data_IF_975325893860
#
_entry.id   IF_975325893860
#
_cell.length_a   1.000
_cell.length_b   1.000
_cell.length_c   1.000
_cell.angle_alpha   90.00
_cell.angle_beta   90.00
_cell.angle_gamma   90.00
#
_symmetry.space_group_name_H-M   'P 1'
#
loop_
_entity.id
_entity.type
_entity.pdbx_description
1 polymer ?
#
# COMPACT_ATOMS: atom_id res chain seq x y z
N UNK A 1 25.99 -7.54 -5.08
CA UNK A 1 25.29 -6.81 -4.45
C UNK A 1 24.15 -7.35 -3.54
N UNK A 2 23.80 -6.74 -2.79
CA UNK A 2 22.95 -7.67 -1.60
C UNK A 2 21.41 -7.70 -2.60
N UNK A 3 20.08 -8.07 -2.28
CA UNK A 3 19.04 -7.71 -2.98
C UNK A 3 18.24 -6.56 -2.92
N UNK A 4 18.95 -6.22 -1.84
CA UNK A 4 18.01 -4.64 -1.08
C UNK A 4 18.64 -3.52 -1.42
N UNK A 5 20.07 -4.04 -1.95
CA UNK A 5 20.86 -2.48 -2.50
C UNK A 5 20.28 -2.80 -4.57
N UNK A 6 19.80 -3.61 -5.06
CA UNK A 6 19.64 -3.62 -5.88
C UNK A 6 18.05 -3.22 -5.90
N UNK A 7 16.91 -3.36 -4.73
CA UNK A 7 16.14 -2.78 -4.96
C UNK A 7 15.89 -1.35 -4.15
N UNK A 8 16.70 -1.09 -4.04
CA UNK A 8 16.96 0.23 -3.61
C UNK A 8 17.56 1.28 -4.87
N UNK A 9 18.68 0.61 -5.79
CA UNK A 9 18.80 1.25 -6.91
C UNK A 9 17.61 1.54 -7.86
N UNK A 10 16.90 0.56 -8.16
CA UNK A 10 16.01 0.50 -8.68
C UNK A 10 14.81 1.08 -8.63
N UNK A 11 14.45 1.58 -7.35
CA UNK A 11 13.49 2.55 -6.86
C UNK A 11 13.83 3.98 -7.01
N UNK A 12 15.28 4.02 -6.90
CA UNK A 12 15.81 5.45 -7.31
C UNK A 12 16.20 6.33 -8.91
N UNK A 13 16.32 4.66 -9.40
CA UNK A 13 16.67 5.16 -11.04
C UNK A 13 15.26 4.77 -11.59
N UNK A 14 14.36 4.41 -11.40
CA UNK A 14 12.66 4.58 -11.74
C UNK A 14 12.50 5.86 -12.35
N UNK A 15 12.47 5.83 -13.62
CA UNK A 15 11.85 6.95 -14.22
C UNK A 15 10.50 7.19 -13.65
N UNK A 16 10.00 8.75 -13.33
CA UNK A 16 8.63 9.23 -12.83
C UNK A 16 7.74 9.36 -14.20
N UNK A 17 6.22 9.73 -14.09
CA UNK A 17 5.54 9.43 -14.68
C UNK A 17 5.24 8.22 -15.67
N UNK A 18 4.69 8.56 -16.90
CA UNK A 18 4.41 7.54 -17.67
C UNK A 18 5.41 6.77 -18.41
N UNK A 19 6.57 7.30 -18.57
CA UNK A 19 7.56 6.52 -19.04
C UNK A 19 7.98 5.02 -17.71
N UNK A 20 7.49 5.53 -16.93
CA UNK A 20 8.42 4.41 -15.55
C UNK A 20 6.98 4.28 -14.58
N UNK A 21 6.15 4.52 -15.03
CA UNK A 21 4.80 3.70 -14.55
C UNK A 21 4.92 2.19 -14.58
N UNK A 22 4.68 1.33 -15.10
CA UNK A 22 5.00 -0.02 -15.16
C UNK A 22 5.73 -0.57 -14.46
N UNK A 23 7.54 0.14 -15.08
CA UNK A 23 8.43 -0.34 -14.10
C UNK A 23 8.22 -0.36 -12.25
N UNK A 24 7.46 1.03 -12.24
CA UNK A 24 7.08 1.15 -10.64
C UNK A 24 6.33 0.26 -9.89
N UNK A 25 5.09 -0.39 -10.72
CA UNK A 25 4.24 -1.08 -10.33
C UNK A 25 5.01 -2.38 -10.34
N UNK A 26 5.67 -3.03 -11.07
CA UNK A 26 6.11 -4.13 -11.06
C UNK A 26 7.44 -4.27 -9.91
N UNK A 27 8.08 -3.01 -9.86
CA UNK A 27 9.18 -3.14 -9.03
C UNK A 27 8.40 -3.20 -7.06
N UNK A 28 7.78 -2.21 -7.20
CA UNK A 28 6.83 -2.29 -6.16
C UNK A 28 6.42 -3.56 -5.59
N UNK A 29 5.73 -4.57 -6.75
CA UNK A 29 4.60 -5.43 -6.14
C UNK A 29 6.07 -7.07 -5.98
N UNK A 30 6.81 -6.43 -6.40
CA UNK A 30 8.27 -7.13 -6.23
C UNK A 30 8.59 -7.19 -4.80
N UNK A 31 9.04 -5.83 -4.27
CA UNK A 31 9.46 -5.02 -3.21
C UNK A 31 8.48 -6.27 -2.01
N UNK A 32 7.17 -5.79 -2.44
CA UNK A 32 6.05 -5.83 -1.14
C UNK A 32 5.92 -7.48 -1.06
N UNK A 33 6.40 -8.22 -2.13
CA UNK A 33 6.22 -9.84 -1.81
C UNK A 33 7.72 -10.20 -1.32
N UNK A 34 8.53 -9.44 -1.75
CA UNK A 34 9.71 -9.90 -0.61
C UNK A 34 9.54 -9.13 0.65
N UNK A 35 8.66 -8.27 1.14
CA UNK A 35 8.94 -7.71 2.32
C UNK A 35 7.65 -9.05 3.42
N UNK A 36 6.19 -8.94 2.59
CA UNK A 36 5.32 -9.32 3.59
C UNK A 36 5.17 -10.79 3.30
N UNK A 37 5.69 -12.02 2.00
CA UNK A 37 5.73 -13.12 2.09
C UNK A 37 6.85 -13.81 2.44
N UNK A 38 6.39 -14.65 3.57
CA UNK A 38 5.97 -14.67 4.21
C UNK A 38 5.26 -13.46 5.65
N UNK A 39 4.20 -12.97 6.36
CA UNK A 39 3.27 -14.10 6.32
C UNK A 39 1.87 -14.16 5.18
N UNK A 40 1.83 -12.82 4.86
CA UNK A 40 0.98 -12.79 3.66
C UNK A 40 0.83 -13.58 2.55
N UNK A 41 -0.62 -14.30 1.65
CA UNK A 41 -0.19 -14.59 0.79
C UNK A 41 0.31 -14.01 -0.51
N UNK A 42 0.92 -14.76 -1.39
CA UNK A 42 1.20 -14.30 -2.65
C UNK A 42 0.31 -13.14 -3.37
N UNK A 43 0.33 -12.03 -3.76
CA UNK A 43 -0.49 -11.33 -3.85
C UNK A 43 -1.29 -11.71 -5.42
N UNK A 44 -2.18 -11.23 -5.31
CA UNK A 44 -3.19 -11.22 -7.18
C UNK A 44 -2.73 -10.51 -8.02
N UNK A 45 -2.35 -10.03 -8.46
CA UNK A 45 -1.97 -9.00 -9.83
C UNK A 45 -2.72 -9.02 -11.19
N UNK A 46 -3.17 -7.54 -10.77
CA UNK A 46 -4.44 -6.90 -11.92
C UNK A 46 -5.54 -7.51 -11.68
N UNK A 47 -6.09 -7.87 -10.71
CA UNK A 47 -7.38 -8.90 -10.57
C UNK A 47 -8.28 -7.65 -10.69
N UNK A 48 -9.24 -8.15 -12.07
CA UNK A 48 -10.77 -7.32 -12.46
C UNK A 48 -11.77 -7.50 -11.51
N UNK A 49 -12.95 -7.14 -11.06
CA UNK A 49 -14.26 -7.33 -11.29
C UNK A 49 -14.86 -8.16 -12.19
N UNK A 50 -16.31 -8.77 -11.69
CA UNK A 50 -16.63 -9.64 -12.97
C UNK A 50 -17.08 -9.17 -14.07
N UNK A 51 -17.65 -7.95 -13.95
CA UNK A 51 -17.60 -6.82 -15.04
C UNK A 51 -16.65 -6.10 -15.50
N UNK A 52 -15.54 -6.77 -15.46
CA UNK A 52 -14.24 -6.24 -15.77
C UNK A 52 -13.98 -4.43 -15.74
N UNK A 53 -14.94 -3.70 -15.40
CA UNK A 53 -15.13 -2.12 -15.00
C UNK A 53 -13.58 -1.63 -14.33
N UNK A 54 -13.40 -2.51 -13.33
CA UNK A 54 -12.31 -2.09 -12.31
C UNK A 54 -10.75 -2.62 -12.44
N UNK A 55 -9.88 -2.32 -12.29
CA UNK A 55 -8.62 -3.32 -12.08
C UNK A 55 -7.63 -2.76 -11.11
N UNK A 56 -7.63 -3.42 -10.34
CA UNK A 56 -7.15 -3.32 -9.08
C UNK A 56 -5.02 -3.74 -9.52
N UNK A 57 -4.26 -2.68 -8.59
CA UNK A 57 -2.95 -3.13 -9.39
C UNK A 57 -3.00 -4.10 -8.54
N UNK A 58 -2.33 -4.45 -7.45
CA UNK A 58 -2.40 -5.60 -6.54
C UNK A 58 -3.03 -6.00 -5.24
N UNK A 59 -3.09 -7.06 -4.78
CA UNK A 59 -3.97 -7.73 -3.87
C UNK A 59 -3.20 -8.93 -3.25
N UNK A 60 -2.89 -8.69 -1.58
CA UNK A 60 -2.23 -9.55 -0.95
C UNK A 60 -3.75 -9.78 -0.10
N UNK A 61 -3.88 -11.65 -0.28
CA UNK A 61 -4.28 -11.97 0.77
C UNK A 61 -3.99 -12.24 1.87
N UNK A 62 -4.68 -11.86 3.23
CA UNK A 62 -4.31 -11.89 4.72
C UNK A 62 -5.14 -12.72 5.28
N UNK A 63 -4.10 -14.49 5.60
CA UNK A 63 -4.84 -15.52 6.45
C UNK A 63 -3.90 -15.44 7.71
N UNK A 64 -3.27 -14.02 8.61
CA UNK A 64 -2.87 -14.30 9.29
C UNK A 64 -3.42 -13.79 10.33
N UNK A 65 -4.17 -15.04 11.28
CA UNK A 65 -5.30 -15.15 12.59
C UNK A 65 -4.44 -15.39 13.41
N UNK A 66 -2.60 -14.98 13.86
CA UNK A 66 -1.97 -14.64 14.92
C UNK A 66 -2.16 -13.17 15.63
N UNK A 67 -2.59 -12.48 16.46
CA UNK A 67 -3.11 -11.49 17.12
C UNK A 67 -1.61 -10.88 17.09
N UNK A 68 -0.50 -11.46 18.33
CA UNK A 68 0.49 -10.52 18.22
C UNK A 68 1.08 -10.12 16.79
N UNK A 69 0.94 -10.46 15.63
CA UNK A 69 1.65 -10.21 14.70
C UNK A 69 1.15 -9.08 13.98
N UNK A 70 1.62 -8.07 13.35
CA UNK A 70 0.92 -6.88 13.06
C UNK A 70 -0.05 -7.02 11.64
N UNK A 71 0.27 -8.03 11.14
CA UNK A 71 -1.22 -8.33 10.08
C UNK A 71 -2.17 -9.03 10.39
N UNK A 72 -1.86 -9.62 11.57
CA UNK A 72 -3.14 -10.60 12.36
C UNK A 72 -3.97 -9.40 13.36
N UNK A 73 -3.25 -8.27 13.87
CA UNK A 73 -3.96 -7.14 14.36
C UNK A 73 -4.21 -6.49 13.17
N UNK A 74 -4.37 -6.03 12.21
CA UNK A 74 -4.64 -5.55 11.03
C UNK A 74 -6.02 -6.19 10.37
N UNK A 75 -5.99 -7.79 10.49
CA UNK A 75 -6.74 -8.78 10.36
C UNK A 75 -8.08 -8.29 10.93
N UNK A 76 -7.31 -8.38 12.35
CA UNK A 76 -8.38 -8.07 13.20
C UNK A 76 -9.50 -6.54 13.35
N UNK A 77 -9.11 -5.51 13.04
CA UNK A 77 -9.28 -4.19 13.69
C UNK A 77 -10.08 -4.02 12.43
N UNK A 78 -9.33 -3.78 11.34
CA UNK A 78 -9.96 -3.31 9.55
C UNK A 78 -10.20 -4.60 8.91
N UNK A 79 -10.74 -5.78 9.38
CA UNK A 79 -11.24 -6.92 8.69
C UNK A 79 -10.40 -7.22 7.08
N UNK A 80 -8.74 -6.68 7.60
CA UNK A 80 -8.28 -6.31 6.33
C UNK A 80 -7.38 -7.96 5.61
N UNK A 81 -8.85 -8.51 5.24
CA UNK A 81 -9.01 -9.84 5.14
C UNK A 81 -7.63 -10.36 2.98
N UNK A 82 -8.04 -8.63 2.74
CA UNK A 82 -7.55 -8.71 1.05
C UNK A 82 -6.84 -7.16 1.11
N UNK A 83 -5.95 -7.18 1.22
CA UNK A 83 -4.96 -5.93 1.08
C UNK A 83 -4.95 -5.34 -0.10
N UNK A 84 -5.45 -4.58 -0.06
CA UNK A 84 -5.16 -3.72 -2.05
C UNK A 84 -4.24 -2.60 -1.76
N UNK A 85 -2.84 -2.88 -2.31
CA UNK A 85 -2.14 -2.12 -2.87
C UNK A 85 -2.76 -1.61 -3.97
N UNK A 86 -2.30 -0.05 -4.49
CA UNK A 86 -1.96 0.76 -5.31
C UNK A 86 -0.45 1.27 -5.79
N UNK A 87 -0.69 1.48 -7.07
CA UNK A 87 1.15 2.03 -7.46
C UNK A 87 0.58 3.95 -7.73
N UNK A 88 1.35 4.36 -7.72
CA UNK A 88 1.02 5.77 -7.96
C UNK A 88 2.30 6.27 -8.34
N UNK A 89 2.91 6.20 -9.71
CA UNK A 89 4.13 6.98 -10.39
C UNK A 89 4.53 8.38 -10.94
N UNK A 90 4.14 9.58 -10.59
CA UNK A 90 3.37 10.66 -11.28
C UNK A 90 4.39 11.65 -11.56
N UNK A 91 5.09 12.18 -12.87
CA UNK A 91 5.78 13.57 -13.02
C UNK A 91 5.11 15.06 -12.53
N UNK A 92 4.38 15.65 -13.45
CA UNK A 92 3.87 16.70 -13.43
C UNK A 92 2.79 16.81 -12.19
N UNK A 93 1.97 15.84 -12.22
CA UNK A 93 0.62 15.80 -11.78
C UNK A 93 0.41 15.62 -10.37
N UNK A 94 -0.25 15.92 -9.47
CA UNK A 94 -0.18 15.70 -7.93
C UNK A 94 -0.79 14.50 -7.80
N UNK A 95 -0.38 13.69 -7.02
CA UNK A 95 -1.52 12.40 -6.71
C UNK A 95 -2.59 13.43 -5.61
N UNK A 96 -3.48 13.38 -6.00
CA UNK A 96 -4.91 14.15 -5.32
C UNK A 96 -5.68 13.06 -5.10
N UNK A 97 -6.99 13.86 -4.35
CA UNK A 97 -8.02 13.63 -4.00
C UNK A 97 -9.01 12.17 -4.90
N UNK A 98 -8.81 12.60 -6.16
CA UNK A 98 -9.06 11.65 -7.35
C UNK A 98 -8.86 9.83 -6.90
N UNK A 99 -7.10 9.47 -7.27
CA UNK A 99 -7.04 8.68 -6.64
C UNK A 99 -7.53 7.75 -5.19
N UNK A 100 -7.62 8.98 -4.23
CA UNK A 100 -8.11 7.99 -3.32
C UNK A 100 -9.81 7.88 -3.39
N UNK A 101 -10.40 8.16 -3.96
CA UNK A 101 -11.99 7.92 -4.04
C UNK A 101 -11.77 6.48 -5.30
N UNK A 102 -10.92 6.71 -6.38
CA UNK A 102 -10.87 5.42 -7.08
C UNK A 102 -10.25 4.14 -6.35
N UNK A 103 -9.64 4.80 -5.25
CA UNK A 103 -8.99 3.33 -3.74
C UNK A 103 -9.80 2.58 -3.14
N UNK A 104 -11.13 3.63 -2.83
CA UNK A 104 -11.91 3.29 -1.82
C UNK A 104 -13.36 2.77 -2.85
N UNK A 105 -13.22 3.25 -3.64
CA UNK A 105 -14.69 2.22 -4.78
C UNK A 105 -13.31 1.12 -5.45
N UNK A 106 -12.54 0.86 -5.37
CA UNK A 106 -12.10 -0.66 -5.25
C UNK A 106 -11.99 -1.58 -3.82
N UNK A 107 -12.18 -1.01 -2.77
CA UNK A 107 -12.67 -1.48 -1.71
C UNK A 107 -14.04 -1.96 -1.38
N UNK A 108 -14.21 -3.39 -1.71
CA UNK A 108 -15.55 -4.36 -0.88
C UNK A 108 -15.89 -4.84 0.26
N UNK A 109 -16.39 -4.53 1.16
CA UNK A 109 -16.48 -5.16 2.27
C UNK A 109 -16.17 -7.04 2.32
N UNK A 110 -15.84 -7.73 1.40
CA UNK A 110 -15.43 -8.87 1.53
C UNK A 110 -13.61 -8.91 1.89
N UNK A 111 -13.39 -7.36 1.41
CA UNK A 111 -12.15 -7.25 1.12
C UNK A 111 -11.22 -6.39 2.36
N UNK A 112 -12.46 -5.72 3.33
CA UNK A 112 -11.76 -5.33 4.43
C UNK A 112 -11.86 -3.75 4.58
N UNK A 113 -11.07 -3.16 5.42
CA UNK A 113 -11.10 -1.63 5.27
C UNK A 113 -9.99 -1.02 5.22
N UNK A 114 -8.51 -1.99 4.54
CA UNK A 114 -7.32 -1.45 4.65
C UNK A 114 -7.52 -0.93 3.12
N UNK A 115 -6.44 -0.54 3.03
CA UNK A 115 -5.90 0.25 1.19
C UNK A 115 -4.59 1.00 1.62
N UNK A 116 -3.58 0.64 0.58
CA UNK A 116 -2.15 1.13 0.65
C UNK A 116 -1.86 1.51 -0.55
N UNK A 117 -1.71 3.50 -0.60
CA UNK A 117 -1.42 4.03 -2.10
C UNK A 117 0.12 3.84 -2.16
N UNK A 118 0.72 3.16 -2.63
CA UNK A 118 2.62 3.55 -2.96
C UNK A 118 2.98 4.40 -3.86
N UNK A 119 3.23 5.89 -3.27
CA UNK A 119 3.22 6.88 -4.42
C UNK A 119 5.15 7.22 -4.58
N UNK A 120 5.52 7.68 -5.62
CA UNK A 120 6.12 7.92 -6.07
C UNK A 120 7.09 9.55 -5.45
N UNK A 121 6.01 10.32 -5.03
CA UNK A 121 6.11 11.56 -4.83
C UNK A 121 4.94 11.85 -3.57
N UNK A 122 5.23 12.94 -2.47
CA UNK A 122 4.07 13.04 -1.24
C UNK A 122 2.51 13.67 -2.05
N UNK A 123 1.82 12.98 -1.62
CA UNK A 123 0.23 13.23 -1.95
C UNK A 123 -0.33 14.80 -1.31
N UNK A 124 -0.85 15.40 -2.16
CA UNK A 124 -1.48 16.62 -2.12
C UNK A 124 -2.34 17.05 -0.34
N UNK A 125 -2.95 18.00 0.04
CA UNK A 125 -3.23 18.16 1.08
C UNK A 125 -4.66 17.85 0.66
N UNK A 126 -5.20 17.81 -0.21
CA UNK A 126 -6.81 17.45 -0.73
C UNK A 126 -6.74 15.47 -0.52
N UNK A 127 -5.79 15.43 -0.87
CA UNK A 127 -5.54 13.59 -0.65
C UNK A 127 -5.46 13.18 0.62
N UNK A 128 -5.05 14.20 1.56
CA UNK A 128 -5.44 13.52 2.85
C UNK A 128 -6.27 14.04 3.38
N UNK A 129 -7.21 15.07 3.08
CA UNK A 129 -8.50 15.26 3.60
C UNK A 129 -9.69 14.66 2.85
N UNK A 130 -9.09 13.43 1.80
CA UNK A 130 -10.33 13.45 1.37
C UNK A 130 -9.62 11.65 1.71
N UNK A 131 -9.04 11.38 2.10
CA UNK A 131 -8.85 9.85 2.85
C UNK A 131 -9.46 9.95 4.43
N UNK A 132 -8.96 11.32 4.95
CA UNK A 132 -9.81 11.37 6.49
C UNK A 132 -11.75 11.71 6.30
N UNK A 133 -12.21 12.11 5.11
CA UNK A 133 -13.31 11.99 4.87
C UNK A 133 -13.89 10.51 4.74
N UNK A 134 -13.68 9.77 4.26
CA UNK A 134 -13.47 8.44 3.96
C UNK A 134 -13.70 7.40 5.38
N UNK A 135 -12.44 7.78 5.49
CA UNK A 135 -12.85 6.99 7.25
C UNK A 135 -13.68 7.90 8.23
N UNK A 136 -14.15 9.35 8.25
CA UNK A 136 -15.46 9.58 9.00
C UNK A 136 -16.83 8.99 8.56
N UNK A 137 -16.36 8.38 7.55
CA UNK A 137 -18.10 7.90 6.79
C UNK A 137 -18.18 6.39 6.71
N UNK A 138 -16.59 5.60 6.41
CA UNK A 138 -17.13 4.48 6.22
C UNK A 138 -16.09 3.53 7.10
N UNK A 139 -14.91 4.41 7.70
CA UNK A 139 -14.40 3.84 8.73
C UNK A 139 -13.17 2.72 7.85
N UNK A 140 -12.80 3.11 6.52
CA UNK A 140 -12.23 2.43 5.86
C UNK A 140 -10.89 3.57 6.01
N UNK A 141 -9.79 3.09 5.92
CA UNK A 141 -8.11 3.45 6.29
C UNK A 141 -7.37 3.49 5.04
N UNK A 142 -6.95 4.07 4.38
CA UNK A 142 -6.54 4.28 3.37
C UNK A 142 -4.95 4.91 3.78
N UNK A 143 -4.30 4.14 3.57
CA UNK A 143 -2.62 4.81 3.79
C UNK A 143 -1.54 5.43 2.84
N UNK A 144 -0.80 6.36 2.84
CA UNK A 144 0.25 6.67 1.66
C UNK A 144 1.39 6.29 2.17
N UNK A 145 1.95 5.27 1.25
CA UNK A 145 3.36 4.96 1.63
C UNK A 145 4.23 5.51 0.26
N UNK A 146 5.85 6.19 0.24
CA UNK A 146 6.12 7.05 -0.55
C UNK A 146 7.81 5.54 -0.34
N UNK A 147 8.58 5.66 -2.15
CA UNK A 147 10.02 5.39 -1.62
C UNK A 147 10.32 4.82 -0.62
N UNK A 148 10.37 6.23 0.16
CA UNK A 148 11.38 6.23 1.43
C UNK A 148 11.10 5.13 2.23
N UNK A 149 9.42 4.76 2.52
CA UNK A 149 8.76 4.45 3.46
C UNK A 149 9.29 2.40 3.02
N UNK A 150 9.09 2.10 1.47
CA UNK A 150 9.64 1.04 1.22
C UNK A 150 11.36 0.47 1.44
N UNK A 151 12.11 1.48 1.32
CA UNK A 151 13.37 1.58 1.83
C UNK A 151 13.53 1.55 3.29
N UNK A 152 12.80 2.24 4.22
CA UNK A 152 12.97 1.99 5.60
C UNK A 152 12.69 0.65 5.53
N UNK A 153 11.26 -0.34 5.52
CA UNK A 153 10.93 -1.31 5.21
C UNK A 153 12.08 -2.04 4.68
N UNK A 154 13.03 -1.77 3.56
CA UNK A 154 13.69 -2.77 2.83
C UNK A 154 14.89 -3.12 4.29
N UNK A 155 15.30 -1.77 4.80
CA UNK A 155 16.15 -1.86 5.99
C UNK A 155 15.47 -2.60 7.30
N UNK A 156 14.33 -2.52 7.44
CA UNK A 156 14.10 -3.50 8.58
C UNK A 156 14.15 -4.89 8.37
N UNK A 157 13.55 -4.84 7.44
CA UNK A 157 13.80 -6.74 6.77
C UNK A 157 15.53 -6.94 6.90
N UNK A 158 16.53 -5.93 6.95
CA UNK A 158 18.13 -6.52 6.68
C UNK A 158 18.15 -6.77 7.88
N UNK A 159 17.75 -6.24 9.33
CA UNK A 159 18.33 -6.38 10.33
C UNK A 159 17.29 -6.99 10.94
N UNK A 160 16.86 -8.10 10.56
CA UNK A 160 15.79 -9.00 10.93
C UNK A 160 14.49 -8.80 11.63
N UNK A 161 13.89 -7.59 11.46
CA UNK A 161 13.09 -7.37 11.91
C UNK A 161 11.66 -7.48 11.77
N UNK A 162 10.26 -7.17 11.77
CA UNK A 162 9.06 -6.91 11.13
C UNK A 162 8.79 -5.85 10.34
N UNK A 163 9.03 -5.63 8.73
CA UNK A 163 8.32 -4.43 8.31
C UNK A 163 7.32 -4.42 8.00
N UNK A 164 5.96 -5.21 8.65
CA UNK A 164 4.38 -4.38 9.25
C UNK A 164 4.22 -3.92 10.41
N UNK A 165 5.81 -3.61 10.71
CA UNK A 165 5.56 -2.69 12.25
C UNK A 165 5.49 -1.57 11.87
N UNK A 166 5.70 -0.94 10.85
CA UNK A 166 5.85 0.39 9.87
C UNK A 166 4.44 0.55 9.29
N UNK A 167 3.40 -0.40 8.81
CA UNK A 167 2.30 -0.28 8.32
C UNK A 167 1.53 -0.03 9.42
N UNK A 168 1.68 -0.44 10.87
CA UNK A 168 1.15 -0.42 12.07
C UNK A 168 1.14 1.18 12.47
N UNK A 169 2.42 0.89 12.78
CA UNK A 169 2.66 2.78 12.73
C UNK A 169 2.30 4.33 12.07
N UNK A 170 2.14 3.35 10.89
CA UNK A 170 1.54 4.26 9.64
C UNK A 170 -0.13 4.49 10.02
N UNK A 171 -0.79 3.53 10.80
CA UNK A 171 -2.32 3.09 11.10
C UNK A 171 -2.54 4.02 12.18
N UNK A 172 -1.25 4.29 12.98
CA UNK A 172 -1.44 4.29 14.37
C UNK A 172 -1.66 6.01 14.08
N UNK A 173 -0.77 6.63 13.33
CA UNK A 173 -0.48 7.34 12.75
C UNK A 173 -1.33 8.33 12.57
N UNK A 174 -1.97 7.72 11.08
CA UNK A 174 -3.33 7.85 10.50
C UNK A 174 -4.40 8.30 11.50
N UNK A 175 -4.85 7.43 12.68
CA UNK A 175 -5.40 7.67 13.71
C UNK A 175 -5.21 9.40 14.52
N UNK A 176 -4.09 9.31 14.78
CA UNK A 176 -3.66 10.64 15.45
C UNK A 176 -3.89 11.85 14.16
N UNK A 177 -4.10 11.35 13.33
CA UNK A 177 -4.40 12.61 11.85
C UNK A 177 -5.75 12.99 11.85
N UNK A 178 -6.82 12.09 12.13
CA UNK A 178 -8.08 11.55 12.04
C UNK A 178 -8.42 12.86 13.15
N UNK A 179 -9.12 14.13 12.64
CA UNK A 179 -10.37 15.37 13.38
C UNK A 179 -11.48 14.67 13.32
#
# INVERSE_FOLDING_TARGET
MSRITDFINRLDNCPAGQKGWREFEDLCVEILEFLFVPPLVRPIIQPRTYSGTNRRDAVFPNRNFDEKHGWGLLLRELEARLVLFEFKNYDVTDIGHEEVIQTDNYLTEPMGKLAIIVCNKLPNNGAHIQRNNIYSRRRRVILFMTKEHLKEMLFIKERGEDPCDLIVDLVERFYLQHE
#
